data_IF_539386602948
#
_entry.id   IF_539386602948
#
_cell.length_a   1.000
_cell.length_b   1.000
_cell.length_c   1.000
_cell.angle_alpha   90.00
_cell.angle_beta   90.00
_cell.angle_gamma   90.00
#
_symmetry.space_group_name_H-M   'P 1'
#
loop_
_entity.id
_entity.type
_entity.pdbx_description
1 polymer ?
#
# COMPACT_ATOMS: atom_id res chain seq x y z
N UNK A 1 -14.66 20.43 7.29
CA UNK A 1 -13.49 19.08 7.23
C UNK A 1 -12.62 19.00 6.15
N UNK A 2 -10.95 18.98 6.72
CA UNK A 2 -10.33 18.53 5.99
C UNK A 2 -10.10 17.71 5.02
N UNK A 3 -9.48 18.35 3.36
CA UNK A 3 -9.04 17.33 2.54
C UNK A 3 -7.82 16.79 2.96
N UNK A 4 -7.65 15.47 2.92
CA UNK A 4 -6.67 14.50 2.94
C UNK A 4 -6.42 13.90 1.35
N UNK A 5 -5.40 14.24 0.81
CA UNK A 5 -5.00 13.45 -0.55
C UNK A 5 -4.71 12.17 -0.26
N UNK A 6 -5.25 11.11 -0.80
CA UNK A 6 -4.65 9.65 -1.22
C UNK A 6 -4.00 9.81 -2.43
N UNK A 7 -2.29 10.17 -2.49
CA UNK A 7 -2.12 9.83 -4.07
C UNK A 7 -1.41 8.38 -4.62
N UNK A 8 -2.36 7.95 -5.52
CA UNK A 8 -2.64 6.76 -5.83
C UNK A 8 -3.12 6.86 -7.01
N UNK A 9 -3.14 6.12 -8.42
CA UNK A 9 -4.12 6.24 -9.25
C UNK A 9 -4.82 4.86 -9.52
N UNK A 10 -4.19 3.97 -8.19
CA UNK A 10 -4.45 1.83 -8.04
C UNK A 10 -5.67 2.34 -7.90
N UNK A 11 -7.11 2.03 -7.91
CA UNK A 11 -8.03 1.91 -7.62
C UNK A 11 -8.47 1.09 -6.32
N UNK A 12 -7.80 -0.64 -6.50
CA UNK A 12 -7.64 -0.80 -5.35
C UNK A 12 -7.52 -0.70 -3.97
N UNK A 13 -5.79 0.15 -4.22
CA UNK A 13 -5.47 1.22 -3.24
C UNK A 13 -6.58 2.23 -2.36
N UNK A 14 -7.10 2.87 -3.42
CA UNK A 14 -7.97 3.88 -3.16
C UNK A 14 -8.90 3.32 -2.75
N UNK A 15 -9.36 2.30 -2.62
CA UNK A 15 -10.94 1.59 -2.00
C UNK A 15 -10.56 1.46 -0.75
N UNK A 16 -9.59 0.88 -0.15
CA UNK A 16 -8.76 0.20 0.76
C UNK A 16 -8.77 1.31 1.77
N UNK A 17 -7.93 2.35 1.18
CA UNK A 17 -7.45 3.71 1.95
C UNK A 17 -9.05 4.47 2.17
N UNK A 18 -9.72 4.61 1.06
CA UNK A 18 -11.63 5.00 1.84
C UNK A 18 -11.43 4.46 3.10
N UNK A 19 -11.65 3.02 3.45
CA UNK A 19 -11.96 2.09 4.29
C UNK A 19 -11.25 2.64 5.72
N UNK A 20 -9.72 2.44 5.17
CA UNK A 20 -8.97 2.63 6.49
C UNK A 20 -9.09 3.98 7.41
N UNK A 21 -9.43 5.05 6.55
CA UNK A 21 -9.58 6.32 6.78
C UNK A 21 -10.92 6.89 7.25
N UNK A 22 -11.83 5.81 7.44
CA UNK A 22 -13.33 6.55 7.10
C UNK A 22 -13.73 6.81 8.70
N UNK A 23 -12.77 6.73 9.77
CA UNK A 23 -13.07 7.07 11.29
C UNK A 23 -12.33 8.46 11.11
N UNK A 24 -11.37 8.75 10.31
CA UNK A 24 -10.39 10.10 10.30
C UNK A 24 -11.63 11.83 10.30
N UNK A 25 -11.29 12.83 10.86
CA UNK A 25 -12.62 13.47 10.46
C UNK A 25 -11.72 14.24 9.03
N UNK A 26 -11.90 13.82 8.09
CA UNK A 26 -11.07 13.87 6.58
C UNK A 26 -11.72 13.82 5.50
N UNK A 27 -11.85 14.43 4.68
CA UNK A 27 -12.51 14.18 3.15
C UNK A 27 -11.03 13.71 2.28
N UNK A 28 -11.33 12.03 2.49
CA UNK A 28 -10.05 11.46 1.51
C UNK A 28 -10.71 11.66 -0.12
N UNK A 29 -9.46 12.53 -0.82
CA UNK A 29 -9.68 12.47 -2.00
C UNK A 29 -8.66 12.36 -2.83
N UNK A 30 -8.58 11.70 -4.20
CA UNK A 30 -7.89 11.81 -4.72
C UNK A 30 -6.51 12.35 -6.01
N UNK A 31 -6.08 12.11 -6.52
CA UNK A 31 -5.52 13.19 -7.85
C UNK A 31 -6.07 13.38 -8.72
N UNK A 32 -7.20 12.82 -9.49
CA UNK A 32 -8.47 13.25 -9.99
C UNK A 32 -9.04 14.06 -9.73
N UNK A 33 -9.65 13.60 -8.29
CA UNK A 33 -10.55 15.14 -7.53
C UNK A 33 -10.09 15.72 -7.28
N UNK A 34 -8.93 16.22 -7.38
CA UNK A 34 -8.32 17.86 -6.78
C UNK A 34 -7.38 18.32 -8.00
N UNK A 35 -7.96 17.90 -9.57
CA UNK A 35 -7.17 17.91 -10.82
C UNK A 35 -5.76 17.86 -10.59
N UNK A 36 -5.17 17.42 -9.69
CA UNK A 36 -3.71 17.09 -9.83
C UNK A 36 -3.17 15.78 -11.44
N UNK A 37 -2.69 16.11 -12.13
CA UNK A 37 -1.92 15.58 -13.11
C UNK A 37 -0.43 14.81 -12.45
N UNK A 38 -0.43 14.21 -12.26
CA UNK A 38 1.36 14.38 -12.13
C UNK A 38 1.59 12.77 -11.48
N UNK A 39 2.59 12.79 -12.72
CA UNK A 39 3.81 10.89 -12.77
C UNK A 39 4.63 11.29 -11.70
N UNK A 40 5.12 10.30 -10.62
CA UNK A 40 6.08 10.71 -10.20
C UNK A 40 7.03 9.36 -10.18
N UNK A 41 8.06 9.24 -10.74
CA UNK A 41 8.87 8.20 -11.04
C UNK A 41 9.40 7.52 -9.47
N UNK A 42 8.94 6.13 -9.24
CA UNK A 42 9.82 5.43 -8.35
C UNK A 42 11.20 4.67 -8.74
N UNK A 43 12.09 5.02 -8.95
CA UNK A 43 13.73 4.54 -9.16
C UNK A 43 14.26 4.13 -7.79
N UNK A 44 13.82 4.41 -6.18
CA UNK A 44 14.77 4.44 -5.49
C UNK A 44 14.23 2.68 -5.30
N UNK A 45 15.65 2.53 -4.06
CA UNK A 45 15.34 0.56 -3.93
C UNK A 45 15.40 0.44 -3.03
N UNK A 46 14.68 1.30 -2.13
CA UNK A 46 13.09 1.53 -0.96
C UNK A 46 11.81 1.90 -0.60
N UNK A 47 11.00 1.50 -0.12
CA UNK A 47 9.38 1.59 -0.49
C UNK A 47 9.60 2.67 0.33
N UNK A 48 10.32 3.00 1.41
CA UNK A 48 10.47 4.28 2.34
C UNK A 48 10.75 5.40 1.40
N UNK A 49 11.78 5.77 0.62
CA UNK A 49 11.91 6.49 -0.27
C UNK A 49 11.20 7.13 -1.33
N UNK A 50 10.66 5.60 -1.63
CA UNK A 50 9.49 5.86 -3.62
C UNK A 50 7.79 6.31 -2.58
N UNK A 51 7.66 6.14 -1.45
CA UNK A 51 6.82 6.56 -0.61
C UNK A 51 7.10 7.68 -0.78
N UNK A 52 8.21 8.37 0.07
CA UNK A 52 8.17 9.69 0.28
C UNK A 52 8.12 10.46 -0.60
N UNK A 53 8.96 10.36 -1.64
CA UNK A 53 9.63 11.34 -3.33
C UNK A 53 7.85 11.26 -3.75
N UNK A 54 7.07 10.84 -3.67
CA UNK A 54 5.44 10.50 -4.31
C UNK A 54 4.70 11.52 -2.84
N UNK A 55 4.56 11.40 -1.75
CA UNK A 55 4.00 12.33 -0.64
C UNK A 55 4.48 13.62 -0.88
N UNK A 56 5.67 13.86 -0.91
CA UNK A 56 6.36 15.32 -0.90
C UNK A 56 6.24 16.03 -2.82
N UNK A 57 6.36 15.31 -3.80
CA UNK A 57 5.75 15.76 -4.30
C UNK A 57 3.93 16.40 -4.76
N UNK A 58 3.18 15.24 -4.20
CA UNK A 58 1.73 15.65 -4.79
C UNK A 58 1.25 16.78 -3.33
N UNK A 59 1.98 16.47 -2.17
CA UNK A 59 1.91 17.85 -0.98
C UNK A 59 2.15 18.95 -1.75
N UNK A 60 3.20 19.55 -2.34
CA UNK A 60 3.87 20.43 -3.32
C UNK A 60 3.11 20.73 -4.33
N UNK A 61 2.05 19.60 -4.77
CA UNK A 61 1.38 19.99 -5.84
C UNK A 61 -0.07 20.56 -5.61
N UNK A 62 -0.22 19.68 -4.70
CA UNK A 62 -1.62 20.26 -4.60
C UNK A 62 -1.78 21.09 -3.14
N UNK A 63 -1.27 21.48 -2.15
CA UNK A 63 -1.32 22.06 -1.21
C UNK A 63 -1.91 21.40 -0.22
N UNK A 64 -1.86 19.81 -0.52
CA UNK A 64 -2.72 19.47 0.62
C UNK A 64 -1.81 18.46 1.76
N UNK A 65 -2.39 18.20 2.74
CA UNK A 65 -2.01 16.90 3.37
C UNK A 65 -2.45 15.83 2.90
N UNK A 66 -0.94 14.76 2.35
CA UNK A 66 -0.90 13.47 1.49
C UNK A 66 -0.40 12.25 2.16
N UNK A 67 -1.00 11.42 1.59
CA UNK A 67 -0.93 10.02 2.04
C UNK A 67 -0.10 9.52 0.49
N UNK A 68 0.78 8.85 0.91
CA UNK A 68 1.71 8.09 -0.54
C UNK A 68 1.62 6.57 0.44
N UNK A 69 1.95 5.86 -0.73
CA UNK A 69 2.42 4.60 -0.26
C UNK A 69 3.00 3.51 -1.64
N UNK A 70 4.41 3.21 -0.90
CA UNK A 70 4.57 2.18 -2.34
C UNK A 70 4.97 1.10 -0.92
N UNK A 71 4.74 -0.27 -1.80
CA UNK A 71 4.24 -1.11 -1.03
C UNK A 71 4.32 -2.74 -2.17
N UNK A 72 4.56 -3.66 -1.86
CA UNK A 72 4.75 -4.65 -2.37
C UNK A 72 5.11 -6.09 -1.66
N UNK A 73 5.46 -7.44 -2.48
CA UNK A 73 5.40 -8.68 -1.79
C UNK A 73 7.00 -8.73 -2.34
N UNK A 74 7.07 -9.91 -1.40
CA UNK A 74 8.93 -10.63 -0.81
C UNK A 74 8.32 -12.00 -0.68
N UNK A 75 9.74 -12.75 -1.47
CA UNK A 75 9.45 -14.16 -1.49
C UNK A 75 10.75 -14.61 -1.43
N UNK A 76 10.68 -15.57 -0.15
CA UNK A 76 12.22 -15.95 0.58
C UNK A 76 12.65 -16.73 -0.44
N UNK A 77 12.08 -16.97 -1.15
CA UNK A 77 12.78 -18.71 -2.21
C UNK A 77 13.27 -17.51 -3.00
N UNK A 78 12.76 -16.48 -3.64
CA UNK A 78 13.48 -15.18 -4.67
C UNK A 78 14.73 -14.19 -3.82
N UNK A 79 15.32 -14.42 -3.01
CA UNK A 79 16.14 -13.65 -2.28
C UNK A 79 15.26 -12.28 -1.87
N UNK A 80 13.71 -12.62 -1.43
CA UNK A 80 12.94 -11.77 -0.77
C UNK A 80 12.90 -10.78 -1.70
N UNK A 81 13.16 -11.07 -3.43
CA UNK A 81 12.58 -10.18 -4.58
C UNK A 81 10.49 -10.65 -4.90
N UNK A 82 10.37 -10.20 -5.51
CA UNK A 82 10.46 -9.01 -5.94
C UNK A 82 10.48 -7.65 -5.67
N UNK A 83 9.97 -7.45 -4.09
CA UNK A 83 9.93 -6.42 -3.21
C UNK A 83 10.03 -5.16 -4.12
N UNK A 84 10.24 -3.90 -4.06
CA UNK A 84 10.19 -2.63 -4.77
C UNK A 84 9.84 -2.25 -6.18
N UNK A 85 9.74 -3.68 -6.72
CA UNK A 85 10.14 -4.07 -8.07
C UNK A 85 8.40 -4.76 -8.50
N UNK A 86 7.96 -5.01 -7.46
CA UNK A 86 6.41 -5.61 -7.18
C UNK A 86 5.40 -5.18 -8.37
N UNK A 87 5.38 -3.89 -8.30
CA UNK A 87 4.57 -3.29 -9.45
C UNK A 87 4.39 -3.55 -10.64
N UNK A 88 5.62 -3.85 -11.40
CA UNK A 88 6.29 -4.13 -12.28
C UNK A 88 6.72 -5.14 -13.25
N UNK A 89 7.41 -5.97 -11.88
CA UNK A 89 7.53 -7.60 -12.13
C UNK A 89 6.37 -8.20 -12.21
N UNK A 90 6.52 -9.35 -13.14
CA UNK A 90 5.80 -10.42 -14.25
C UNK A 90 4.52 -9.74 -14.87
N UNK A 91 4.07 -10.49 -15.37
CA UNK A 91 3.03 -10.20 -16.31
C UNK A 91 1.74 -10.02 -16.08
N UNK A 92 0.73 -9.33 -16.70
CA UNK A 92 -0.44 -8.50 -15.86
C UNK A 92 -1.34 -9.30 -14.98
N UNK A 93 -1.26 -10.97 -15.03
CA UNK A 93 -1.62 -11.75 -13.67
C UNK A 93 -0.45 -12.02 -13.00
N UNK A 94 -0.68 -11.03 -11.70
CA UNK A 94 0.04 -10.66 -10.59
C UNK A 94 0.54 -12.04 -9.55
N UNK A 95 -0.77 -12.71 -9.88
CA UNK A 95 -0.97 -13.80 -8.55
C UNK A 95 0.14 -15.21 -9.93
N UNK A 96 -0.58 -15.10 -11.26
CA UNK A 96 0.13 -16.40 -11.76
C UNK A 96 1.59 -15.97 -12.05
N UNK A 97 1.75 -15.05 -12.18
CA UNK A 97 3.52 -14.71 -12.44
C UNK A 97 4.48 -15.35 -11.10
N UNK A 98 3.75 -15.25 -9.53
CA UNK A 98 4.14 -15.64 -8.25
C UNK A 98 4.23 -17.11 -8.29
N UNK A 99 3.27 -17.81 -9.30
CA UNK A 99 2.82 -18.97 -8.83
C UNK A 99 3.89 -20.40 -9.41
N UNK A 100 4.03 -19.20 -10.78
CA UNK A 100 5.16 -20.01 -11.65
C UNK A 100 6.58 -19.57 -10.98
N UNK A 101 6.57 -18.54 -11.27
CA UNK A 101 8.20 -18.58 -10.09
C UNK A 101 8.62 -18.95 -8.52
N UNK A 102 7.52 -19.86 -8.51
CA UNK A 102 8.08 -20.71 -7.30
C UNK A 102 7.47 -22.34 -7.72
N UNK A 103 7.49 -22.01 -9.00
CA UNK A 103 7.00 -23.87 -9.25
C UNK A 103 8.24 -24.59 -9.33
N UNK A 104 8.10 -26.08 -8.46
CA UNK A 104 8.76 -26.91 -8.12
C UNK A 104 9.72 -26.28 -6.63
N UNK A 105 9.88 -25.20 -6.19
CA UNK A 105 9.68 -24.65 -4.75
C UNK A 105 9.37 -25.37 -3.87
N UNK A 106 10.33 -25.37 -2.94
CA UNK A 106 9.15 -25.74 -1.35
C UNK A 106 9.28 -25.36 -0.32
N UNK A 107 10.17 -23.88 -0.45
CA UNK A 107 10.14 -22.69 0.14
C UNK A 107 8.79 -21.45 -0.60
N UNK A 108 7.63 -21.51 0.37
CA UNK A 108 6.38 -20.60 -0.01
C UNK A 108 6.61 -19.28 0.69
N UNK A 109 7.57 -19.25 1.64
CA UNK A 109 7.50 -17.81 2.86
C UNK A 109 7.58 -16.82 2.33
N UNK A 110 6.48 -16.13 2.15
CA UNK A 110 6.22 -14.39 1.62
C UNK A 110 5.94 -13.38 2.69
N UNK A 111 5.91 -12.30 2.44
CA UNK A 111 5.49 -11.27 2.93
C UNK A 111 4.95 -10.24 2.39
N UNK A 112 4.31 -9.07 2.79
CA UNK A 112 3.65 -7.95 1.96
C UNK A 112 4.03 -6.68 2.96
N UNK A 113 4.65 -5.67 2.14
CA UNK A 113 5.12 -4.38 2.92
C UNK A 113 4.27 -3.58 2.40
N UNK A 114 4.31 -2.62 3.06
CA UNK A 114 3.69 -1.08 3.01
C UNK A 114 4.59 -0.16 3.49
N UNK A 115 5.50 0.69 2.75
CA UNK A 115 5.68 1.92 3.63
C UNK A 115 5.10 3.02 2.81
N UNK A 116 4.23 4.28 4.30
CA UNK A 116 3.27 4.47 4.22
C UNK A 116 3.84 6.40 4.56
N UNK A 117 4.00 7.17 3.09
CA UNK A 117 4.19 8.42 3.60
C UNK A 117 3.05 9.56 4.04
N UNK A 118 3.23 10.36 5.13
CA UNK A 118 2.49 11.99 5.48
C UNK A 118 3.58 12.81 4.67
N UNK A 119 2.99 13.66 3.95
CA UNK A 119 3.20 14.08 3.28
C UNK A 119 2.69 15.62 3.45
N UNK A 120 3.35 16.80 4.64
CA UNK A 120 2.89 17.95 4.82
C UNK A 120 3.18 18.98 3.71
N UNK A 121 2.05 19.67 3.64
CA UNK A 121 2.56 20.81 2.47
C UNK A 121 3.48 22.26 3.37
N UNK A 122 4.29 22.48 2.59
CA UNK A 122 5.08 23.67 3.10
C UNK A 122 5.82 24.07 2.12
N UNK A 123 6.69 25.19 2.47
CA UNK A 123 8.37 25.39 1.55
C UNK A 123 9.17 25.68 2.28
N UNK A 124 10.09 24.03 2.48
CA UNK A 124 9.99 22.86 1.71
C UNK A 124 8.73 22.35 2.24
N UNK A 125 8.07 20.97 1.33
CA UNK A 125 7.35 20.45 2.07
C UNK A 125 8.20 19.00 2.91
N UNK A 126 7.79 19.13 3.78
CA UNK A 126 8.42 17.91 4.90
C UNK A 126 7.62 16.51 4.85
N UNK A 127 8.26 15.44 5.60
CA UNK A 127 7.74 13.92 5.32
C UNK A 127 7.85 13.06 6.42
N UNK A 128 6.71 12.15 6.67
CA UNK A 128 6.86 11.52 7.88
C UNK A 128 6.64 9.93 7.38
N UNK A 129 7.48 8.63 7.50
CA UNK A 129 7.17 7.24 7.20
C UNK A 129 6.67 6.39 8.12
N UNK A 130 6.07 5.50 8.29
CA UNK A 130 5.12 5.08 8.29
C UNK A 130 5.20 3.04 8.48
N UNK A 131 5.12 2.12 8.46
CA UNK A 131 5.53 0.85 8.01
C UNK A 131 4.45 0.11 8.37
N UNK A 132 3.93 -1.51 7.63
CA UNK A 132 3.40 -2.31 8.03
C UNK A 132 3.79 -3.33 7.38
N UNK A 133 3.89 -4.48 7.71
CA UNK A 133 4.48 -5.55 7.40
C UNK A 133 3.46 -6.54 8.06
N UNK A 134 3.44 -7.94 6.76
CA UNK A 134 2.52 -8.81 7.18
C UNK A 134 2.90 -10.52 6.51
N UNK A 135 3.59 -10.83 7.88
CA UNK A 135 4.37 -12.22 6.96
C UNK A 135 2.87 -13.15 6.88
N UNK A 136 3.33 -14.41 5.69
CA UNK A 136 2.51 -15.52 5.38
C UNK A 136 3.14 -16.31 4.29
N UNK A 137 2.41 -17.21 3.74
CA UNK A 137 2.96 -17.87 2.80
C UNK A 137 1.74 -17.93 1.12
N UNK A 138 2.68 -18.26 0.26
CA UNK A 138 2.15 -17.99 -1.71
C UNK A 138 1.38 -19.59 -1.00
N UNK A 139 0.39 -19.85 -1.85
CA UNK A 139 -0.64 -20.98 -2.59
C UNK A 139 -0.53 -21.25 -3.77
N UNK A 140 -0.62 -22.57 -3.99
CA UNK A 140 -0.35 -23.36 -5.11
C UNK A 140 -1.23 -22.66 -6.48
N UNK A 141 -2.22 -22.58 -6.18
CA UNK A 141 -3.04 -22.15 -6.59
C UNK A 141 -4.05 -20.99 -5.91
N UNK A 142 -4.70 -19.79 -7.09
CA UNK A 142 -5.26 -18.65 -6.25
C UNK A 142 -6.92 -19.21 -5.54
N UNK A 143 -7.28 -18.54 -4.48
CA UNK A 143 -8.02 -19.29 -3.71
C UNK A 143 -8.79 -17.26 -3.03
N UNK A 144 -9.95 -17.59 -3.66
CA UNK A 144 -10.64 -16.17 -2.76
C UNK A 144 -10.93 -15.31 -4.25
N UNK A 145 -11.59 -14.44 -4.40
CA UNK A 145 -11.98 -13.30 -4.86
C UNK A 145 -12.13 -11.59 -4.46
N UNK A 146 -12.09 -11.90 -3.66
CA UNK A 146 -11.83 -9.84 -3.06
C UNK A 146 -10.45 -9.72 -2.92
N UNK A 147 -10.51 -8.63 -2.89
CA UNK A 147 -9.31 -7.36 -2.88
C UNK A 147 -8.73 -7.76 -4.50
N UNK A 148 -7.38 -7.65 -4.46
CA UNK A 148 -6.67 -7.22 -5.68
C UNK A 148 -5.01 -6.94 -6.00
N UNK A 149 -4.48 -8.13 -6.84
CA UNK A 149 -3.10 -8.07 -6.87
C UNK A 149 -2.30 -9.59 -6.29
N UNK A 150 -1.81 -9.69 -5.61
CA UNK A 150 -1.69 -10.83 -4.15
C UNK A 150 -2.24 -11.44 -3.54
N UNK A 151 -3.45 -10.70 -3.34
CA UNK A 151 -4.40 -11.50 -1.99
C UNK A 151 -4.93 -12.83 -2.62
N UNK A 152 -5.43 -13.09 -3.67
CA UNK A 152 -5.49 -14.28 -3.99
C UNK A 152 -4.67 -15.37 -3.35
N UNK A 153 -3.26 -15.38 -3.78
CA UNK A 153 -2.34 -16.09 -3.27
C UNK A 153 -1.65 -15.89 -2.36
N UNK A 154 -2.21 -14.66 -1.57
CA UNK A 154 -1.15 -14.79 -0.27
C UNK A 154 -1.78 -15.03 1.18
N UNK A 155 -1.92 -16.46 1.82
CA UNK A 155 -2.15 -16.93 2.94
C UNK A 155 -1.37 -16.42 3.99
N UNK A 156 -2.81 -15.87 4.64
CA UNK A 156 -2.38 -15.45 6.59
C UNK A 156 -2.09 -16.80 7.17
N UNK A 157 -1.83 -16.34 8.35
CA UNK A 157 -1.34 -17.56 9.78
C UNK A 157 -2.75 -18.39 9.83
N UNK A 158 -3.97 -18.00 9.72
CA UNK A 158 -4.93 -18.46 10.26
C UNK A 158 -5.99 -19.41 8.94
N UNK A 159 -4.57 -19.95 7.44
CA UNK A 159 -5.10 -20.87 6.76
C UNK A 159 -5.94 -19.69 5.79
N UNK A 160 -6.67 -18.90 5.72
CA UNK A 160 -6.78 -17.98 4.83
C UNK A 160 -6.02 -17.16 3.78
N UNK A 161 -6.50 -17.07 2.94
CA UNK A 161 -5.92 -15.90 1.72
C UNK A 161 -6.32 -14.90 1.67
N UNK A 162 -5.79 -13.85 1.91
CA UNK A 162 -6.33 -12.29 2.18
C UNK A 162 -7.60 -12.11 1.23
N UNK A 163 -7.59 -12.74 0.26
CA UNK A 163 -9.13 -12.71 -0.93
C UNK A 163 -10.43 -13.36 -0.37
N UNK A 164 -9.98 -13.95 0.42
CA UNK A 164 -11.19 -15.10 0.75
C UNK A 164 -11.37 -14.29 2.11
N UNK A 165 -11.17 -13.26 2.99
CA UNK A 165 -11.70 -12.39 3.76
C UNK A 165 -12.52 -11.27 3.69
N UNK A 166 -13.48 -10.71 4.07
CA UNK A 166 -14.20 -9.65 3.96
C UNK A 166 -13.29 -8.46 4.16
N UNK A 167 -13.71 -7.69 3.17
CA UNK A 167 -12.92 -6.26 2.43
C UNK A 167 -12.73 -5.75 4.23
N UNK A 168 -13.25 -5.41 5.07
CA UNK A 168 -13.13 -4.66 6.11
C UNK A 168 -12.01 -5.44 7.23
N UNK A 169 -12.03 -7.21 7.04
CA UNK A 169 -11.43 -7.72 8.01
C UNK A 169 -10.07 -8.35 6.95
N UNK A 170 -9.75 -7.92 5.86
CA UNK A 170 -8.91 -7.90 5.24
C UNK A 170 -8.14 -6.40 5.49
N UNK A 171 -8.52 -5.34 5.54
CA UNK A 171 -7.92 -4.36 5.25
C UNK A 171 -7.20 -3.81 6.73
N UNK A 172 -7.95 -4.58 7.84
CA UNK A 172 -7.02 -4.51 9.40
C UNK A 172 -6.17 -5.74 9.77
N UNK A 173 -6.32 -6.58 8.89
CA UNK A 173 -4.84 -7.17 8.57
C UNK A 173 -3.77 -6.93 7.72
N UNK A 174 -4.10 -6.47 6.99
CA UNK A 174 -3.26 -6.25 5.83
C UNK A 174 -2.42 -5.27 5.92
N UNK A 175 -0.73 -5.32 5.44
CA UNK A 175 0.44 -4.94 5.22
C UNK A 175 -0.28 -2.95 5.46
N UNK A 176 -1.05 -2.52 4.74
CA UNK A 176 -1.41 -1.27 4.42
C UNK A 176 -2.23 -0.72 5.46
N UNK A 177 -3.08 -1.66 6.01
CA UNK A 177 -4.00 -1.36 7.10
C UNK A 177 -2.88 -1.51 8.67
N UNK A 178 -1.43 -1.91 8.88
CA UNK A 178 -0.87 -1.63 10.22
C UNK A 178 -0.18 -0.56 9.80
N UNK A 179 0.41 -0.23 8.60
CA UNK A 179 1.08 1.25 8.26
C UNK A 179 0.02 2.35 8.56
N UNK A 180 -1.52 2.12 8.22
CA UNK A 180 -2.40 3.32 8.75
C UNK A 180 -2.53 3.48 10.15
N UNK A 181 -2.62 2.20 10.68
CA UNK A 181 -2.71 1.70 12.30
C UNK A 181 -1.64 2.69 12.86
N UNK A 182 -0.20 2.29 12.35
CA UNK A 182 0.54 3.35 12.73
C UNK A 182 0.64 4.72 12.41
N UNK A 183 0.64 5.19 11.66
CA UNK A 183 0.72 6.39 11.50
C UNK A 183 -1.08 7.45 11.77
N UNK A 184 -1.95 6.61 12.05
CA UNK A 184 -3.71 7.05 12.79
C UNK A 184 -3.03 7.91 14.18
N UNK A 185 -2.55 7.78 14.97
CA UNK A 185 -2.45 9.03 15.73
C UNK A 185 -1.61 10.38 14.95
N UNK A 186 -0.70 10.14 14.63
CA UNK A 186 -0.32 11.48 13.50
C UNK A 186 -1.24 12.19 12.85
N UNK A 187 -1.56 11.35 11.90
CA UNK A 187 -2.58 11.79 10.89
C UNK A 187 -4.00 12.59 11.92
N UNK A 188 -4.31 12.12 13.36
CA UNK A 188 -5.59 12.56 14.25
C UNK A 188 -4.86 14.00 14.69
N UNK A 189 -3.80 13.61 14.77
CA UNK A 189 -3.19 15.81 15.39
C UNK A 189 -3.01 16.36 14.25
N UNK A 190 -2.31 16.14 13.16
CA UNK A 190 -2.46 17.09 12.11
C UNK A 190 -3.69 17.07 11.58
N UNK A 191 -4.73 16.38 11.39
CA UNK A 191 -5.83 16.77 11.51
C UNK A 191 -7.12 17.37 12.01
N UNK A 192 -6.95 17.78 13.25
CA UNK A 192 -7.16 18.63 14.67
C UNK A 192 -6.32 20.16 14.39
N UNK A 193 -5.67 20.21 14.13
CA UNK A 193 -5.25 21.62 14.01
C UNK A 193 -5.91 22.41 13.34
N UNK A 194 -6.92 23.42 13.71
CA UNK A 194 -7.48 24.20 13.11
C UNK A 194 -6.93 25.63 12.13
#
# INVERSE_FOLDING_TARGET
MRRLLVATTNRGKQDEFRRLLAQLPALVVTPVEVGVDLEVPEPYHTYAENAAAKAVAYAAASGLLTLADDSGIELEALDWGPGVHSARWGGPDKAASVIDALQGRTDRRARMVCALAIGLPGDPPTVEIFTGTVDGTVTKEPRGSGGFGYDPIFLLAEGMTAAELPAEEKDRRSHRGRAVEAASPRLSELLAVS
#
